data_IF_007396146626
#
_entry.id   IF_007396146626
#
_cell.length_a   1.000
_cell.length_b   1.000
_cell.length_c   1.000
_cell.angle_alpha   90.00
_cell.angle_beta   90.00
_cell.angle_gamma   90.00
#
_symmetry.space_group_name_H-M   'P 1'
#
loop_
_entity.id
_entity.type
_entity.pdbx_description
1 polymer ?
#
# COMPACT_ATOMS: atom_id res chain seq x y z
N UNK A 1 3.69 -9.22 -4.83
CA UNK A 1 3.76 -7.29 -4.25
C UNK A 1 5.36 -6.76 -5.08
N UNK A 2 5.17 -5.74 -5.72
CA UNK A 2 6.35 -5.43 -6.71
C UNK A 2 7.23 -4.47 -5.45
N UNK A 3 8.39 -5.07 -5.45
CA UNK A 3 9.36 -4.28 -4.69
C UNK A 3 9.68 -3.11 -4.55
N UNK A 4 9.52 -2.55 -5.85
CA UNK A 4 9.98 -0.94 -6.09
C UNK A 4 9.01 -0.02 -6.12
N UNK A 5 7.43 -0.78 -6.41
CA UNK A 5 6.31 -0.19 -5.74
C UNK A 5 6.54 0.38 -4.58
N UNK A 6 6.96 -0.73 -3.56
CA UNK A 6 6.91 -0.55 -2.02
C UNK A 6 7.92 0.43 -1.43
N UNK A 7 8.73 0.56 -2.33
CA UNK A 7 10.10 1.37 -1.95
C UNK A 7 9.61 2.86 -2.62
N UNK A 8 8.84 3.20 -3.56
CA UNK A 8 8.05 4.64 -3.45
C UNK A 8 7.45 4.62 -2.41
N UNK A 9 6.56 3.81 -1.82
CA UNK A 9 5.80 4.03 -1.07
C UNK A 9 5.81 4.30 0.26
N UNK A 10 7.08 4.05 0.86
CA UNK A 10 7.53 4.10 2.13
C UNK A 10 8.59 5.43 1.87
N UNK A 11 9.19 5.88 0.56
CA UNK A 11 9.73 6.83 0.25
C UNK A 11 8.49 8.17 1.01
N UNK A 12 7.23 7.84 0.00
CA UNK A 12 6.08 8.61 -0.02
C UNK A 12 5.19 9.04 1.59
N UNK A 13 5.43 7.91 2.55
CA UNK A 13 5.22 7.83 3.86
C UNK A 13 6.20 8.73 4.49
N UNK A 14 7.61 8.30 4.35
CA UNK A 14 8.55 9.47 5.14
C UNK A 14 8.49 11.03 4.43
N UNK A 15 8.04 11.13 3.51
CA UNK A 15 8.12 12.74 2.88
C UNK A 15 6.41 13.25 3.52
N UNK A 16 5.37 12.56 3.83
CA UNK A 16 4.18 12.77 4.20
C UNK A 16 4.10 12.27 5.31
N UNK A 17 2.68 11.25 5.04
CA UNK A 17 2.23 10.76 6.44
C UNK A 17 1.78 9.56 6.16
N UNK A 18 1.95 8.15 6.67
CA UNK A 18 1.06 7.22 6.22
C UNK A 18 -0.43 6.95 6.54
N UNK A 19 -1.02 8.59 6.77
CA UNK A 19 -2.43 8.10 6.97
C UNK A 19 -2.95 8.30 5.46
N UNK A 20 -2.30 9.31 4.51
CA UNK A 20 -2.51 9.18 3.15
C UNK A 20 -3.01 7.40 2.47
N UNK A 21 -1.60 7.10 2.98
CA UNK A 21 -1.75 5.08 2.35
C UNK A 21 -2.40 4.51 3.43
N UNK A 22 -3.37 4.53 4.33
CA UNK A 22 -4.48 4.06 5.24
C UNK A 22 -5.74 4.82 4.75
N UNK A 23 -6.02 5.97 4.23
CA UNK A 23 -6.88 6.48 3.75
C UNK A 23 -7.64 5.79 2.29
N UNK A 24 -6.22 6.10 1.43
CA UNK A 24 -5.62 5.07 0.39
C UNK A 24 -6.60 3.97 -0.07
N UNK A 25 -5.90 3.16 1.05
CA UNK A 25 -6.59 1.66 0.99
C UNK A 25 -8.07 1.88 1.52
N UNK A 26 -8.66 2.75 2.12
CA UNK A 26 -9.79 2.66 2.28
C UNK A 26 -10.73 2.62 1.21
N UNK A 27 -10.34 3.82 0.51
CA UNK A 27 -10.69 4.25 -0.91
C UNK A 27 -11.07 3.14 -1.94
N UNK A 28 -10.10 2.55 -1.80
CA UNK A 28 -9.70 1.30 -2.84
C UNK A 28 -10.67 0.01 -2.14
N UNK A 29 -10.50 -0.27 -1.21
CA UNK A 29 -11.30 -1.12 -0.59
C UNK A 29 -12.84 -1.09 -0.97
N UNK A 30 -13.49 0.20 -0.74
CA UNK A 30 -14.90 0.85 -1.33
C UNK A 30 -15.15 0.16 -2.56
N UNK A 31 -14.16 0.53 -2.94
CA UNK A 31 -14.56 0.46 -5.01
C UNK A 31 -14.82 -1.23 -5.06
N UNK A 32 -13.99 -1.80 -4.40
CA UNK A 32 -14.45 -3.39 -4.88
C UNK A 32 -16.18 -3.88 -4.76
N UNK A 33 -16.70 -2.98 -3.97
CA UNK A 33 -17.84 -3.44 -4.02
C UNK A 33 -18.69 -2.93 -4.62
N UNK A 34 -18.33 -1.98 -5.96
CA UNK A 34 -18.71 -1.08 -6.98
C UNK A 34 -19.03 -3.02 -8.26
N UNK A 35 -20.33 -2.67 -8.20
CA UNK A 35 -21.01 -3.91 -9.10
C UNK A 35 -20.65 -4.03 -10.57
N UNK A 36 -20.35 -3.15 -11.08
CA UNK A 36 -19.73 -2.90 -12.71
C UNK A 36 -18.44 -2.90 -12.91
N UNK A 37 -17.73 -2.76 -11.78
CA UNK A 37 -16.06 -3.13 -11.96
C UNK A 37 -15.97 -4.80 -12.85
N UNK A 38 -15.29 -4.79 -13.62
CA UNK A 38 -14.47 -5.93 -14.64
C UNK A 38 -13.82 -6.59 -13.67
N UNK A 39 -13.35 -8.04 -13.66
CA UNK A 39 -12.27 -8.26 -13.15
C UNK A 39 -11.30 -8.10 -13.40
N UNK A 40 -9.84 -7.52 -14.52
CA UNK A 40 -9.63 -7.18 -14.99
C UNK A 40 -9.47 -5.75 -13.61
N UNK A 41 -9.96 -4.81 -13.37
CA UNK A 41 -10.04 -3.70 -13.03
C UNK A 41 -10.21 -4.22 -11.27
N UNK A 42 -10.80 -4.78 -11.02
CA UNK A 42 -10.38 -5.66 -9.40
C UNK A 42 -9.45 -6.13 -9.67
N UNK A 43 -8.60 -7.10 -10.19
CA UNK A 43 -7.37 -7.27 -10.03
C UNK A 43 -6.52 -6.50 -9.78
N UNK A 44 -6.18 -5.57 -10.80
CA UNK A 44 -5.78 -4.01 -10.02
C UNK A 44 -5.28 -3.37 -8.79
N UNK A 45 -6.92 -3.09 -8.72
CA UNK A 45 -6.58 -2.87 -7.03
C UNK A 45 -6.38 -3.63 -6.00
N UNK A 46 -6.66 -5.04 -6.10
CA UNK A 46 -6.55 -5.78 -5.50
C UNK A 46 -4.63 -5.66 -5.30
N UNK A 47 -3.85 -5.22 -6.45
CA UNK A 47 -2.67 -5.76 -6.09
C UNK A 47 -2.42 -4.28 -5.85
N UNK A 48 -2.40 -3.34 -6.27
CA UNK A 48 -2.53 -1.89 -5.80
C UNK A 48 -2.89 -1.88 -3.98
N UNK A 49 -3.81 -2.19 -4.14
CA UNK A 49 -3.81 -3.03 -1.62
C UNK A 49 -3.08 -3.50 -1.52
N UNK A 50 -2.53 -4.90 -1.79
CA UNK A 50 -1.61 -5.49 -1.30
C UNK A 50 -0.14 -4.55 -1.48
N UNK A 51 0.11 -4.01 -2.08
CA UNK A 51 1.21 -2.77 -2.11
C UNK A 51 1.21 -1.50 -1.13
N UNK A 52 -0.09 -1.62 -1.07
CA UNK A 52 0.10 -0.51 0.06
C UNK A 52 0.01 -1.12 1.26
N UNK A 53 -0.50 -1.39 1.49
CA UNK A 53 -0.35 -3.12 2.70
C UNK A 53 1.28 -3.35 2.95
N UNK A 54 1.89 -3.76 2.15
CA UNK A 54 3.44 -3.60 2.07
C UNK A 54 4.16 -2.76 2.09
N UNK A 55 3.59 -1.40 2.02
CA UNK A 55 4.36 -0.32 2.35
C UNK A 55 4.33 0.06 4.08
N UNK A 56 2.50 -0.14 4.35
CA UNK A 56 2.64 -0.12 5.95
C UNK A 56 3.43 -0.88 6.75
N UNK A 57 3.56 -2.34 6.61
CA UNK A 57 3.93 -2.86 7.22
C UNK A 57 5.97 -2.73 7.40
N UNK A 58 6.59 -2.26 6.13
CA UNK A 58 8.13 -2.15 6.10
C UNK A 58 7.85 -0.53 6.65
N UNK A 59 6.92 0.21 6.81
CA UNK A 59 7.26 1.31 7.42
C UNK A 59 7.48 0.87 8.99
N UNK A 60 6.24 -0.11 9.46
CA UNK A 60 6.21 -0.42 10.69
C UNK A 60 7.40 -0.98 11.40
N UNK A 61 8.17 -1.67 10.81
CA UNK A 61 9.21 -2.47 10.69
C UNK A 61 10.42 -1.56 10.97
N UNK A 62 10.38 -0.27 10.09
CA UNK A 62 11.62 0.83 10.33
C UNK A 62 11.25 1.41 11.43
N UNK A 63 9.82 1.51 11.78
CA UNK A 63 9.64 2.53 13.34
C UNK A 63 10.50 1.62 14.44
N UNK A 64 10.38 -0.05 14.16
CA UNK A 64 10.62 -0.64 15.61
C UNK A 64 12.00 -0.88 15.76
N UNK A 65 12.40 0.30 14.90
CA UNK A 65 14.25 -0.03 14.93
C UNK A 65 14.57 -1.10 13.96
N UNK A 66 13.99 -1.80 12.97
CA UNK A 66 14.72 -2.51 11.74
C UNK A 66 15.63 -1.58 10.66
N UNK A 67 16.31 -2.00 9.90
CA UNK A 67 16.71 -0.89 8.81
C UNK A 67 15.65 -1.34 7.03
N UNK A 68 15.74 -0.53 6.58
CA UNK A 68 15.39 -1.24 4.98
C UNK A 68 15.64 -2.40 4.67
N UNK A 69 16.91 -2.08 4.86
CA UNK A 69 17.46 -3.77 4.47
C UNK A 69 16.85 -5.13 4.78
N UNK A 70 16.71 -4.93 6.03
CA UNK A 70 16.27 -6.33 6.99
C UNK A 70 14.86 -5.78 6.84
N UNK A 71 13.87 -5.19 6.61
CA UNK A 71 12.62 -4.72 6.37
C UNK A 71 12.14 -6.01 5.00
#
# INVERSE_FOLDING_TARGET
MKIPIIKHLTEFIEQKDADFIEETIEVLESLTEVPTLKDEELDVIGELISNLYGALEVQKSIQNGESKKDA
#
